data_IF_764251731398
#
_entry.id   IF_764251731398
#
_cell.length_a   1.000
_cell.length_b   1.000
_cell.length_c   1.000
_cell.angle_alpha   90.00
_cell.angle_beta   90.00
_cell.angle_gamma   90.00
#
_symmetry.space_group_name_H-M   'P 1'
#
loop_
_entity.id
_entity.type
_entity.pdbx_description
1 polymer ?
#
# COMPACT_ATOMS: atom_id res chain seq x y z
N UNK A 1 -13.18 -3.61 4.72
CA UNK A 1 -12.71 -3.85 3.36
C UNK A 1 -13.18 -4.82 2.07
N UNK A 2 -14.76 -3.93 1.37
CA UNK A 2 -15.74 -4.38 0.59
C UNK A 2 -15.20 -4.97 -1.03
N UNK A 3 -14.59 -3.55 -1.54
CA UNK A 3 -13.95 -3.71 -2.64
C UNK A 3 -12.69 -4.38 -3.01
N UNK A 4 -12.47 -4.78 -2.03
CA UNK A 4 -11.04 -6.05 -2.74
C UNK A 4 -11.33 -7.56 -3.07
N UNK A 5 -12.84 -7.55 -2.58
CA UNK A 5 -13.02 -8.73 -3.35
C UNK A 5 -13.50 -8.34 -4.90
N UNK A 6 -13.16 -7.38 -5.24
CA UNK A 6 -13.46 -7.35 -6.97
C UNK A 6 -11.73 -6.53 -7.03
N UNK A 7 -11.11 -7.18 -7.70
CA UNK A 7 -9.43 -6.76 -7.62
C UNK A 7 -9.74 -5.23 -8.83
N UNK A 8 -10.49 -5.27 -9.65
CA UNK A 8 -10.29 -4.69 -10.82
C UNK A 8 -11.13 -3.43 -10.31
N UNK A 9 -12.50 -3.60 -9.63
CA UNK A 9 -13.07 -2.07 -9.40
C UNK A 9 -12.04 -1.42 -8.59
N UNK A 10 -11.18 -2.57 -7.07
CA UNK A 10 -10.18 -1.38 -6.78
C UNK A 10 -9.20 -1.00 -7.23
N UNK A 11 -8.34 -1.54 -8.40
CA UNK A 11 -7.74 -0.75 -9.34
C UNK A 11 -8.43 0.35 -9.87
N UNK A 12 -9.32 0.22 -10.82
CA UNK A 12 -9.97 1.09 -11.20
C UNK A 12 -10.13 2.68 -10.31
N UNK A 13 -10.31 2.57 -8.91
CA UNK A 13 -10.87 3.37 -8.18
C UNK A 13 -9.73 4.13 -7.55
N UNK A 14 -8.44 3.34 -7.71
CA UNK A 14 -7.00 3.23 -7.15
C UNK A 14 -6.49 3.96 -8.25
N UNK A 15 -6.71 3.97 -9.51
CA UNK A 15 -6.05 4.68 -10.53
C UNK A 15 -6.36 6.21 -10.91
N UNK A 16 -7.70 6.67 -10.77
CA UNK A 16 -8.79 7.58 -10.63
C UNK A 16 -8.38 8.40 -9.36
N UNK A 17 -8.18 7.73 -8.47
CA UNK A 17 -7.53 8.70 -7.43
C UNK A 17 -6.35 9.04 -7.71
N UNK A 18 -5.15 8.36 -8.13
CA UNK A 18 -4.11 8.71 -8.12
C UNK A 18 -4.01 9.99 -9.65
N UNK A 19 -4.71 10.06 -10.42
CA UNK A 19 -4.59 10.41 -11.65
C UNK A 19 -5.54 12.14 -11.03
N UNK A 20 -6.28 12.07 -10.10
CA UNK A 20 -6.88 13.24 -9.41
C UNK A 20 -5.75 14.26 -9.03
N UNK A 21 -4.63 13.83 -8.87
CA UNK A 21 -3.63 14.54 -8.17
C UNK A 21 -2.96 15.43 -8.87
N UNK A 22 -2.93 14.74 -10.21
CA UNK A 22 -2.12 15.75 -11.29
C UNK A 22 -2.56 17.21 -11.59
N UNK A 23 -1.61 18.06 -10.53
CA UNK A 23 -1.81 19.46 -11.03
C UNK A 23 -1.74 20.30 -12.41
N UNK A 24 -2.09 21.33 -12.75
CA UNK A 24 -2.15 22.24 -13.77
C UNK A 24 -0.61 22.14 -14.13
N UNK A 25 0.02 22.81 -13.25
CA UNK A 25 1.21 23.54 -12.63
C UNK A 25 2.45 22.68 -12.75
N UNK A 26 2.52 21.38 -12.52
CA UNK A 26 3.24 19.79 -12.99
C UNK A 26 3.19 20.09 -14.66
N UNK A 27 2.61 20.45 -15.18
CA UNK A 27 2.78 20.27 -16.70
C UNK A 27 2.73 22.09 -17.62
N UNK A 28 3.12 22.65 -16.48
CA UNK A 28 2.86 24.78 -16.74
C UNK A 28 4.69 24.73 -17.25
N UNK A 29 5.70 24.03 -16.87
CA UNK A 29 7.16 24.93 -16.75
C UNK A 29 8.33 23.65 -17.29
N UNK A 30 7.55 22.31 -17.72
CA UNK A 30 8.65 21.58 -18.08
C UNK A 30 9.45 20.84 -17.28
N UNK A 31 9.13 21.47 -16.18
CA UNK A 31 10.35 21.23 -15.11
C UNK A 31 9.79 19.90 -13.94
N UNK A 32 10.80 19.47 -14.31
CA UNK A 32 10.54 17.82 -13.04
C UNK A 32 10.39 18.07 -11.54
N UNK A 33 10.66 19.49 -11.24
CA UNK A 33 10.32 19.86 -9.33
C UNK A 33 9.13 19.77 -9.06
N UNK A 34 7.88 19.61 -9.52
CA UNK A 34 6.64 19.90 -9.53
C UNK A 34 6.03 18.24 -9.50
N UNK A 35 7.12 17.06 -9.74
CA UNK A 35 6.49 15.82 -9.89
C UNK A 35 6.51 15.26 -8.52
N UNK A 36 5.59 14.17 -8.39
CA UNK A 36 6.59 13.25 -6.72
C UNK A 36 7.52 12.82 -7.26
N UNK A 37 8.18 12.35 -6.33
CA UNK A 37 9.33 11.80 -6.24
C UNK A 37 9.58 10.53 -6.50
N UNK A 38 10.28 10.17 -7.48
CA UNK A 38 9.89 8.73 -7.61
C UNK A 38 10.38 7.61 -6.29
N UNK A 39 11.05 7.80 -5.69
CA UNK A 39 11.20 7.30 -3.87
C UNK A 39 10.07 7.61 -2.99
N UNK A 40 9.29 8.52 -3.55
CA UNK A 40 7.53 8.31 -2.38
C UNK A 40 6.65 6.95 -2.61
N UNK A 41 6.69 6.72 -3.33
CA UNK A 41 5.83 5.37 -3.84
C UNK A 41 6.61 3.89 -2.97
N UNK A 42 7.94 3.97 -3.07
CA UNK A 42 8.40 3.38 -2.23
C UNK A 42 8.75 3.47 -0.71
N UNK A 43 8.50 5.03 -0.46
CA UNK A 43 8.19 5.52 1.23
C UNK A 43 6.66 5.18 1.44
N UNK A 44 5.52 4.92 0.34
CA UNK A 44 4.41 4.72 0.83
C UNK A 44 4.18 3.35 1.20
N UNK A 45 4.92 2.38 0.59
CA UNK A 45 4.83 0.74 0.49
C UNK A 45 5.83 0.67 1.61
N UNK A 46 6.82 1.41 2.33
CA UNK A 46 7.89 0.97 3.36
C UNK A 46 6.74 1.13 4.86
N UNK A 47 5.95 2.64 4.77
CA UNK A 47 4.88 3.59 5.93
C UNK A 47 3.98 2.39 6.01
N UNK A 48 3.07 1.51 4.86
CA UNK A 48 1.70 1.20 4.88
C UNK A 48 2.56 -0.75 5.62
N UNK A 49 3.45 -1.10 4.95
CA UNK A 49 4.24 -2.02 5.93
C UNK A 49 4.25 -2.51 6.92
N UNK A 50 5.24 -1.38 7.65
CA UNK A 50 5.68 -0.84 8.75
C UNK A 50 5.05 -0.46 9.70
N UNK A 51 3.79 0.16 9.29
CA UNK A 51 2.68 0.25 10.14
C UNK A 51 1.89 -1.17 10.37
N UNK A 52 1.61 -1.16 9.75
CA UNK A 52 1.03 -3.21 9.71
C UNK A 52 1.66 -3.58 10.70
N UNK A 53 3.17 -4.30 10.40
CA UNK A 53 3.87 -5.09 11.00
C UNK A 53 3.87 -4.70 12.74
N UNK A 54 3.84 -3.11 13.10
CA UNK A 54 3.41 -2.46 14.41
C UNK A 54 2.29 -2.70 14.95
N UNK A 55 1.16 -2.77 13.89
CA UNK A 55 0.12 -3.13 14.62
C UNK A 55 -0.16 -5.04 14.92
N UNK A 56 0.15 -5.65 13.79
CA UNK A 56 0.31 -7.23 14.64
C UNK A 56 1.43 -7.29 15.12
N UNK A 57 2.50 -7.27 15.54
CA UNK A 57 3.01 -7.04 16.63
C UNK A 57 2.56 -6.74 18.30
N UNK A 58 1.86 -5.40 18.14
CA UNK A 58 1.15 -5.20 19.09
C UNK A 58 0.16 -6.06 19.17
N UNK A 59 -0.66 -6.53 18.57
CA UNK A 59 -1.58 -7.75 18.86
C UNK A 59 -0.99 -8.98 19.35
N UNK A 60 0.35 -9.58 19.49
CA UNK A 60 0.94 -10.95 19.14
C UNK A 60 1.13 -10.62 21.26
N UNK A 61 1.62 -9.09 21.06
CA UNK A 61 2.04 -9.19 22.58
C UNK A 61 0.53 -9.03 23.58
N UNK A 62 -0.21 -8.48 23.29
CA UNK A 62 -1.35 -8.46 23.86
C UNK A 62 -1.88 -10.05 23.76
N UNK A 63 -2.18 -10.89 22.91
CA UNK A 63 -2.31 -11.94 22.96
C UNK A 63 -1.84 -13.01 23.86
N UNK A 64 -0.66 -12.52 23.87
CA UNK A 64 0.72 -13.82 24.81
C UNK A 64 0.23 -13.38 26.21
N UNK A 65 0.41 -12.28 26.44
CA UNK A 65 -0.40 -11.51 28.31
C UNK A 65 -1.36 -12.15 28.83
N UNK A 66 -2.51 -12.29 27.79
CA UNK A 66 -3.58 -13.60 28.27
C UNK A 66 -3.91 -14.75 28.28
N UNK A 67 -2.25 -15.41 27.90
CA UNK A 67 -2.26 -16.67 27.96
C UNK A 67 -1.24 -16.76 29.31
N UNK A 68 -0.28 -16.37 29.45
CA UNK A 68 0.19 -16.33 31.17
C UNK A 68 -0.48 -16.61 32.26
N UNK A 69 -1.61 -15.88 32.62
CA UNK A 69 -3.26 -16.10 33.33
C UNK A 69 -3.42 -17.65 33.73
N UNK A 70 -3.58 -18.77 32.73
CA UNK A 70 -3.60 -19.69 32.99
C UNK A 70 -2.99 -21.14 33.42
N UNK A 71 -2.71 -21.40 34.44
CA UNK A 71 -1.59 -22.23 35.27
C UNK A 71 -1.35 -23.67 34.46
N UNK A 72 0.24 -23.38 35.25
CA UNK A 72 1.07 -24.73 34.98
C UNK A 72 0.90 -25.95 34.76
N UNK A 73 0.57 -26.47 33.46
CA UNK A 73 -0.01 -27.67 33.06
C UNK A 73 0.30 -28.45 31.48
N UNK A 74 0.71 -27.00 30.64
CA UNK A 74 0.66 -27.24 29.44
C UNK A 74 1.75 -26.89 28.62
N UNK A 75 3.04 -27.09 28.72
CA UNK A 75 4.09 -26.74 27.94
C UNK A 75 4.40 -27.66 26.48
N UNK A 76 3.98 -28.57 26.10
CA UNK A 76 3.68 -28.88 25.06
C UNK A 76 2.99 -28.44 23.94
N UNK A 77 1.73 -27.69 24.33
CA UNK A 77 0.15 -27.04 23.30
C UNK A 77 0.94 -25.70 22.95
N UNK A 78 1.58 -24.91 24.13
CA UNK A 78 1.94 -23.53 24.11
C UNK A 78 2.98 -23.71 22.69
N UNK A 79 3.85 -24.71 22.87
CA UNK A 79 4.91 -24.60 21.47
C UNK A 79 4.48 -24.71 20.29
N UNK A 80 3.49 -25.84 19.81
CA UNK A 80 2.51 -25.55 18.65
C UNK A 80 1.79 -24.27 18.42
N UNK A 81 1.20 -23.47 19.45
CA UNK A 81 0.32 -22.64 19.12
C UNK A 81 1.21 -21.66 19.32
N UNK A 82 2.14 -21.57 19.69
CA UNK A 82 3.25 -20.37 19.52
C UNK A 82 4.22 -20.16 17.70
N UNK A 83 4.01 -21.44 17.54
CA UNK A 83 4.61 -21.49 16.09
C UNK A 83 3.18 -21.41 15.20
N UNK A 84 2.32 -21.68 15.45
CA UNK A 84 1.33 -21.10 14.85
C UNK A 84 0.69 -20.40 14.54
N UNK A 85 0.98 -19.45 15.62
CA UNK A 85 0.87 -17.86 15.81
C UNK A 85 1.91 -17.27 15.09
N UNK A 86 3.41 -17.68 14.88
CA UNK A 86 4.03 -17.46 14.53
C UNK A 86 3.68 -17.08 12.65
N UNK A 87 3.62 -18.53 12.38
CA UNK A 87 3.22 -18.78 10.91
C UNK A 87 1.90 -17.68 10.18
N UNK A 88 0.76 -17.44 10.98
CA UNK A 88 0.11 -16.66 10.58
C UNK A 88 0.61 -15.36 10.84
N UNK A 89 1.16 -14.87 11.99
CA UNK A 89 2.15 -13.66 11.62
C UNK A 89 2.51 -13.22 10.42
N UNK A 90 3.61 -13.94 10.42
CA UNK A 90 3.91 -13.99 8.79
C UNK A 90 3.92 -14.11 7.66
N UNK A 91 2.23 -14.81 7.58
CA UNK A 91 1.56 -14.70 6.54
C UNK A 91 0.72 -13.91 6.56
N UNK A 92 0.52 -12.88 7.76
CA UNK A 92 -0.27 -11.55 7.54
C UNK A 92 0.72 -10.80 6.89
N UNK A 93 1.91 -10.50 7.32
CA UNK A 93 2.77 -9.40 7.12
C UNK A 93 2.86 -9.86 5.86
N UNK A 94 3.39 -10.64 5.01
CA UNK A 94 3.32 -10.83 3.58
C UNK A 94 2.19 -10.39 2.93
N UNK A 95 0.91 -10.58 3.61
CA UNK A 95 -0.48 -10.29 2.50
C UNK A 95 -0.41 -9.02 2.55
N UNK A 96 -0.10 -7.98 3.89
CA UNK A 96 -0.06 -6.54 4.03
C UNK A 96 1.27 -5.97 2.70
N UNK A 97 2.21 -6.74 2.95
CA UNK A 97 3.13 -6.12 1.88
C UNK A 97 2.99 -6.08 0.20
N UNK A 98 2.11 -7.29 0.18
CA UNK A 98 1.30 -7.22 -1.47
C UNK A 98 0.33 -6.54 -1.25
N UNK A 99 -0.83 -6.15 -0.99
CA UNK A 99 -1.12 -5.00 -0.61
C UNK A 99 -0.90 -3.63 -1.01
N UNK A 100 0.05 -3.59 0.21
CA UNK A 100 0.67 -2.21 -0.30
C UNK A 100 1.59 -1.73 -1.16
N UNK A 101 2.09 -2.42 -1.87
CA UNK A 101 2.08 -2.85 -3.30
C UNK A 101 1.43 -2.19 -4.32
N UNK A 102 0.19 -3.23 -4.24
CA UNK A 102 -0.69 -3.14 -5.32
C UNK A 102 -1.23 -1.86 -4.86
N UNK A 103 -1.54 -1.22 -3.78
CA UNK A 103 -1.67 0.20 -3.87
C UNK A 103 -1.36 1.19 -4.39
N UNK A 104 0.29 0.90 -3.89
CA UNK A 104 0.93 2.03 -4.85
C UNK A 104 1.11 1.90 -6.20
N UNK A 105 1.11 0.70 -6.53
CA UNK A 105 1.16 0.90 -8.68
C UNK A 105 -0.02 1.16 -9.18
N UNK A 106 -1.16 0.62 -8.30
CA UNK A 106 -2.29 1.09 -8.73
C UNK A 106 -2.35 2.51 -8.98
N UNK A 107 -1.96 3.47 -7.81
CA UNK A 107 -1.89 4.76 -7.52
C UNK A 107 -0.66 5.52 -8.95
N UNK A 108 -0.30 5.02 -8.31
CA UNK A 108 1.06 5.33 -9.53
C UNK A 108 0.71 5.76 -11.12
N UNK A 109 0.35 4.41 -11.45
CA UNK A 109 -0.44 3.93 -13.14
C UNK A 109 -0.79 5.14 -12.87
N UNK A 110 -1.92 5.07 -12.16
CA UNK A 110 -3.17 6.94 -12.24
C UNK A 110 -2.60 7.72 -12.72
N UNK A 111 -1.54 8.30 -11.69
CA UNK A 111 -1.07 9.17 -12.30
C UNK A 111 -0.10 9.86 -12.80
N UNK A 112 0.99 8.50 -13.34
CA UNK A 112 1.73 8.84 -14.54
C UNK A 112 0.86 8.85 -16.29
N UNK A 113 -0.27 8.41 -16.03
CA UNK A 113 -0.94 7.69 -17.43
C UNK A 113 -1.78 9.34 -17.16
N UNK A 114 -2.39 10.10 -16.62
CA UNK A 114 -2.87 11.11 -17.11
C UNK A 114 -2.38 12.63 -17.01
N UNK A 115 -0.84 12.35 -16.52
CA UNK A 115 0.39 13.41 -16.43
C UNK A 115 0.80 13.15 -17.87
N UNK A 116 0.88 12.05 -18.79
CA UNK A 116 1.07 11.53 -19.78
C UNK A 116 -0.04 11.96 -20.85
N UNK A 117 -1.06 11.93 -20.63
CA UNK A 117 -2.05 12.38 -21.21
C UNK A 117 -2.40 13.55 -21.49
N UNK A 118 -1.93 14.21 -20.11
CA UNK A 118 -2.33 15.74 -20.22
C UNK A 118 -0.91 16.82 -21.67
N UNK A 119 0.47 15.87 -21.09
CA UNK A 119 1.37 16.12 -21.94
C UNK A 119 1.33 16.08 -23.59
N UNK A 120 0.38 15.25 -23.85
CA UNK A 120 0.14 14.80 -25.20
C UNK A 120 -1.10 15.48 -25.78
N UNK A 121 -2.07 15.87 -24.98
CA UNK A 121 -2.94 16.85 -25.45
C UNK A 121 -2.67 17.91 -25.67
N UNK A 122 -1.42 18.47 -24.84
CA UNK A 122 -1.21 19.75 -24.51
C UNK A 122 -0.21 20.36 -26.28
N UNK A 123 0.73 19.01 -26.68
CA UNK A 123 1.41 18.58 -28.05
C UNK A 123 0.36 19.34 -29.11
N UNK A 124 -0.46 18.27 -28.97
CA UNK A 124 -1.88 18.54 -30.55
C UNK A 124 -2.06 19.82 -30.38
N UNK A 125 -2.53 20.68 -29.47
CA UNK A 125 -2.85 21.81 -29.37
C UNK A 125 -2.04 22.73 -29.63
N UNK A 126 -0.61 22.62 -29.82
CA UNK A 126 0.24 23.72 -30.03
C UNK A 126 0.54 23.38 -31.40
N UNK A 127 0.32 22.22 -31.84
CA UNK A 127 0.77 21.95 -33.01
C UNK A 127 -0.28 22.38 -34.45
N UNK A 128 -1.68 22.81 -34.02
CA UNK A 128 -3.01 23.39 -34.42
C UNK A 128 -2.90 24.78 -34.94
N UNK A 129 -1.52 25.84 -34.50
CA UNK A 129 -1.12 27.13 -34.50
C UNK A 129 -0.07 26.96 -35.15
#
# INVERSE_FOLDING_TARGET
MRNLAEPIVAADRLQEFGAAYVNQEDIRYGSFNACIPHSYWDRLIAAITTTAKEFLNKQYVKASKKNLTVDDALSENERKNTRSLFSQVSANINAWSILAQFISNQIRFGYEMELMLRVELRKINVDDK
#
